data_IF_529755691292
#
_entry.id   IF_529755691292
#
_cell.length_a   1.000
_cell.length_b   1.000
_cell.length_c   1.000
_cell.angle_alpha   90.00
_cell.angle_beta   90.00
_cell.angle_gamma   90.00
#
_symmetry.space_group_name_H-M   'P 1'
#
loop_
_entity.id
_entity.type
_entity.pdbx_description
1 polymer ?
#
# COMPACT_ATOMS: atom_id res chain seq x y z
N UNK A 1 2.46 7.72 -17.42
CA UNK A 1 0.75 7.31 -17.47
C UNK A 1 0.57 6.55 -15.85
N UNK A 2 -0.95 6.93 -15.20
CA UNK A 2 -1.19 6.10 -14.20
C UNK A 2 -2.15 5.35 -14.77
N UNK A 3 -1.87 3.88 -13.74
CA UNK A 3 -2.66 3.05 -14.47
C UNK A 3 -3.14 1.60 -13.02
N UNK A 4 -4.19 1.09 -13.64
CA UNK A 4 -5.18 0.58 -12.05
C UNK A 4 -4.21 -0.22 -11.64
N UNK A 5 -4.54 -0.92 -10.61
CA UNK A 5 -3.42 -2.02 -10.27
C UNK A 5 -4.12 -3.61 -10.46
N UNK A 6 -5.09 -3.44 -11.34
CA UNK A 6 -5.97 -4.90 -11.71
C UNK A 6 -4.89 -5.56 -12.22
N UNK A 7 -4.35 -5.47 -13.42
CA UNK A 7 -3.49 -6.51 -14.35
C UNK A 7 -1.98 -6.47 -13.43
N UNK A 8 -1.13 -5.93 -13.04
CA UNK A 8 -0.11 -5.99 -12.24
C UNK A 8 -0.67 -6.85 -11.14
N UNK A 9 -1.20 -6.66 -10.30
CA UNK A 9 -1.56 -7.89 -9.15
C UNK A 9 -2.33 -8.96 -9.70
N UNK A 10 -2.63 -9.11 -11.08
CA UNK A 10 -2.87 -10.93 -11.62
C UNK A 10 -1.80 -11.17 -11.94
N UNK A 11 -0.69 -10.41 -12.34
CA UNK A 11 0.36 -10.71 -13.05
C UNK A 11 1.32 -10.99 -11.49
N UNK A 12 1.65 -11.05 -10.55
CA UNK A 12 1.82 -10.85 -9.48
C UNK A 12 1.43 -12.36 -9.02
N UNK A 13 0.25 -12.28 -8.81
CA UNK A 13 -0.40 -13.34 -8.50
C UNK A 13 0.24 -15.00 -9.01
N UNK A 14 0.12 -15.17 -10.54
CA UNK A 14 0.70 -15.78 -11.33
C UNK A 14 2.00 -15.94 -11.55
N UNK A 15 2.36 -15.23 -11.01
CA UNK A 15 3.93 -14.99 -11.23
C UNK A 15 5.10 -15.47 -10.12
N UNK A 16 3.50 -15.51 -8.90
CA UNK A 16 4.48 -15.79 -7.15
C UNK A 16 4.91 -14.94 -6.71
N UNK A 17 5.10 -13.44 -6.84
CA UNK A 17 5.70 -12.08 -6.09
C UNK A 17 4.76 -11.44 -5.44
N UNK A 18 4.93 -10.43 -5.16
CA UNK A 18 3.90 -9.19 -4.95
C UNK A 18 4.93 -7.91 -5.23
N UNK A 19 3.68 -6.94 -5.65
CA UNK A 19 3.88 -5.64 -5.79
C UNK A 19 4.04 -4.92 -4.65
N UNK A 20 4.74 -3.91 -4.41
CA UNK A 20 4.78 -3.09 -3.01
C UNK A 20 3.90 -2.26 -2.73
N UNK A 21 3.15 -1.67 -1.88
CA UNK A 21 2.83 -0.56 -1.73
C UNK A 21 3.29 0.03 -0.28
N UNK A 22 3.26 1.65 -1.09
CA UNK A 22 4.63 2.69 -0.08
C UNK A 22 3.53 3.73 -0.05
N UNK A 23 2.75 4.18 1.19
CA UNK A 23 2.60 5.28 1.54
C UNK A 23 3.12 6.67 1.18
N UNK A 24 3.00 7.24 0.69
CA UNK A 24 3.25 8.75 0.23
C UNK A 24 2.99 9.66 0.97
N UNK A 25 3.74 10.62 1.72
CA UNK A 25 3.45 12.21 2.85
C UNK A 25 3.66 12.66 1.96
N UNK A 26 4.43 13.23 1.09
CA UNK A 26 5.18 14.40 0.28
C UNK A 26 5.82 14.39 -0.88
N UNK A 27 6.68 14.98 -1.00
CA UNK A 27 7.61 15.46 -2.59
C UNK A 27 8.40 13.95 -2.01
N UNK A 28 9.78 14.29 -1.32
CA UNK A 28 10.64 13.47 -1.00
C UNK A 28 9.95 11.87 -0.95
N UNK A 29 8.88 11.40 -0.36
CA UNK A 29 8.60 10.23 -0.27
C UNK A 29 8.43 9.68 -1.98
N UNK A 30 7.24 10.60 -2.30
CA UNK A 30 7.23 9.79 -4.26
C UNK A 30 8.03 9.89 -5.20
N UNK A 31 8.86 11.35 -4.68
CA UNK A 31 10.13 11.13 -5.34
C UNK A 31 11.03 9.79 -5.32
N UNK A 32 11.78 9.53 -4.08
CA UNK A 32 12.29 8.29 -3.83
C UNK A 32 11.51 7.13 -3.86
N UNK A 33 10.31 6.80 -4.21
CA UNK A 33 9.86 5.50 -4.10
C UNK A 33 9.54 5.07 -6.10
N UNK A 34 9.11 6.61 -6.39
CA UNK A 34 9.17 6.28 -8.05
C UNK A 34 10.51 5.95 -8.72
N UNK A 35 11.58 6.88 -8.01
CA UNK A 35 13.41 6.72 -9.02
C UNK A 35 13.72 4.87 -8.54
N UNK A 36 13.13 4.32 -7.21
CA UNK A 36 13.86 3.25 -7.06
C UNK A 36 12.88 2.03 -7.89
N UNK A 37 11.45 2.38 -8.24
CA UNK A 37 10.96 1.67 -9.01
C UNK A 37 11.72 1.60 -10.13
N UNK A 38 11.71 2.35 -10.55
CA UNK A 38 12.16 2.90 -11.83
C UNK A 38 13.47 1.95 -12.40
N UNK A 39 14.66 2.13 -11.66
CA UNK A 39 15.76 1.84 -11.37
C UNK A 39 15.65 0.45 -11.17
N UNK A 40 14.56 -0.48 -10.59
CA UNK A 40 15.00 -2.34 -10.52
C UNK A 40 13.53 -2.39 -11.29
N UNK A 41 13.55 -1.79 -12.06
CA UNK A 41 12.21 -2.11 -13.23
C UNK A 41 11.21 -3.02 -12.66
N UNK A 42 10.08 -2.33 -11.88
CA UNK A 42 9.20 -2.98 -10.98
C UNK A 42 8.16 -1.69 -10.57
N UNK A 43 7.02 -2.57 -10.89
CA UNK A 43 5.35 -2.06 -10.77
C UNK A 43 5.81 -1.81 -9.16
N UNK A 44 4.84 -0.50 -9.31
CA UNK A 44 4.60 -0.01 -7.90
C UNK A 44 2.97 0.93 -7.76
N UNK A 45 2.87 0.73 -5.94
CA UNK A 45 1.79 1.10 -5.81
C UNK A 45 1.98 2.34 -5.29
N UNK A 46 1.35 3.67 -5.63
CA UNK A 46 1.51 4.66 -4.27
C UNK A 46 0.23 4.77 -3.47
N UNK A 47 0.45 4.29 -2.04
CA UNK A 47 -0.85 4.64 -1.21
C UNK A 47 -0.85 5.67 -0.64
N UNK A 48 -2.35 6.04 -0.74
CA UNK A 48 -2.18 7.92 0.32
C UNK A 48 -3.53 7.07 1.25
N UNK A 49 -3.18 7.44 2.38
CA UNK A 49 -4.39 7.77 3.42
C UNK A 49 -5.30 8.93 3.44
N UNK A 50 -6.26 8.88 4.32
CA UNK A 50 -7.55 10.00 3.87
C UNK A 50 -6.48 11.07 4.87
N UNK A 51 -5.66 10.48 6.27
CA UNK A 51 -4.84 11.68 6.59
C UNK A 51 -3.77 12.09 6.11
N UNK A 52 -3.04 11.56 5.17
CA UNK A 52 -1.97 11.80 3.82
C UNK A 52 -2.79 13.22 2.96
N UNK A 53 -3.44 12.64 2.20
CA UNK A 53 -4.18 13.18 1.56
C UNK A 53 -4.77 14.76 2.14
N UNK A 54 -5.48 14.69 3.16
CA UNK A 54 -5.35 16.05 4.43
C UNK A 54 -3.96 16.80 4.39
N UNK A 55 -3.53 16.16 4.70
CA UNK A 55 -1.97 16.60 5.14
C UNK A 55 -1.08 17.45 3.83
N UNK A 56 -1.44 16.63 2.75
CA UNK A 56 -0.83 17.23 0.76
C UNK A 56 -1.55 18.46 0.65
N UNK A 57 -2.86 18.91 1.46
CA UNK A 57 -4.37 19.66 0.98
C UNK A 57 -5.01 19.41 0.27
N UNK A 58 -5.41 18.14 -0.21
CA UNK A 58 -6.24 17.38 -1.25
C UNK A 58 -5.75 16.80 -1.49
N UNK A 59 -6.96 15.34 -2.55
CA UNK A 59 -6.41 14.68 -3.51
C UNK A 59 -6.27 15.11 -5.05
N UNK A 60 -6.33 16.56 -5.22
CA UNK A 60 -6.11 16.89 -6.67
C UNK A 60 -4.82 16.98 -6.52
N UNK A 61 -4.22 17.76 -5.41
CA UNK A 61 -2.35 18.50 -5.10
C UNK A 61 -2.08 17.22 -5.25
N UNK A 62 -2.43 16.14 -4.51
CA UNK A 62 -1.73 14.44 -4.68
C UNK A 62 -1.60 14.15 -6.49
N UNK A 63 -2.56 13.65 -6.99
CA UNK A 63 -2.75 13.88 -8.31
C UNK A 63 -1.58 14.47 -9.32
N UNK A 64 -1.70 16.10 -9.28
CA UNK A 64 -1.08 16.70 -9.98
C UNK A 64 0.66 16.47 -9.54
N UNK A 65 1.05 16.29 -8.32
CA UNK A 65 2.17 16.15 -7.90
C UNK A 65 2.74 14.93 -8.78
N UNK A 66 2.03 13.60 -8.70
CA UNK A 66 2.54 12.44 -8.81
C UNK A 66 2.33 12.03 -10.22
N UNK A 67 1.55 12.75 -11.08
CA UNK A 67 1.29 13.00 -12.81
C UNK A 67 2.47 13.59 -13.04
N UNK A 68 3.38 15.22 -12.17
CA UNK A 68 4.29 15.93 -13.12
C UNK A 68 5.50 15.13 -12.52
N UNK A 69 6.14 14.01 -11.55
CA UNK A 69 6.71 14.04 -11.03
C UNK A 69 6.79 12.44 -12.42
N UNK A 70 5.96 11.40 -12.48
CA UNK A 70 6.09 10.70 -13.61
C UNK A 70 6.33 11.35 -15.13
N UNK A 71 5.66 12.34 -15.26
CA UNK A 71 6.65 12.95 -16.93
C UNK A 71 8.13 13.28 -16.06
N UNK A 72 7.76 14.07 -15.56
CA UNK A 72 9.56 15.10 -15.04
C UNK A 72 10.51 13.71 -15.54
N UNK A 73 10.59 13.10 -14.11
CA UNK A 73 11.75 11.49 -13.88
C UNK A 73 11.03 11.00 -15.08
N UNK A 74 10.37 10.84 -16.39
CA UNK A 74 10.30 9.86 -17.32
C UNK A 74 10.24 8.83 -16.94
N UNK A 75 9.07 8.46 -15.48
CA UNK A 75 8.68 7.08 -15.37
C UNK A 75 8.04 5.97 -16.07
N UNK A 76 8.40 4.89 -16.57
CA UNK A 76 7.92 3.98 -17.42
C UNK A 76 7.16 2.85 -17.03
N UNK A 77 7.64 2.61 -15.75
CA UNK A 77 6.96 0.93 -15.40
C UNK A 77 5.58 1.59 -14.67
N UNK A 78 5.02 0.32 -14.87
CA UNK A 78 3.57 0.48 -14.26
C UNK A 78 3.39 1.10 -12.65
N UNK A 79 2.71 2.07 -12.72
CA UNK A 79 2.41 3.25 -11.27
C UNK A 79 0.71 3.04 -10.86
N UNK A 80 0.45 2.64 -10.06
CA UNK A 80 -0.90 2.87 -9.53
C UNK A 80 -0.99 3.93 -8.32
N UNK A 81 -1.96 4.90 -8.71
CA UNK A 81 -2.13 5.67 -7.48
C UNK A 81 -3.52 5.11 -6.62
N UNK A 82 -3.30 5.06 -5.26
CA UNK A 82 -4.14 4.50 -4.60
C UNK A 82 -4.60 4.88 -3.06
N UNK A 83 -6.22 4.85 -3.14
CA UNK A 83 -6.71 5.26 -1.94
C UNK A 83 -6.07 4.40 -0.69
N UNK A 84 -5.36 4.43 0.23
CA UNK A 84 -5.57 3.36 1.43
C UNK A 84 -6.16 3.57 2.49
N UNK A 85 -7.41 2.92 3.33
CA UNK A 85 -8.03 2.69 3.56
C UNK A 85 -9.35 3.95 3.89
N UNK A 86 -10.09 3.79 2.52
CA UNK A 86 -10.52 5.08 1.93
C UNK A 86 -12.12 4.45 2.96
N UNK A 87 -13.01 5.76 3.83
CA UNK A 87 -14.32 5.75 3.60
C UNK A 87 -15.08 5.64 2.15
N UNK A 88 -16.28 5.25 2.42
CA UNK A 88 -17.22 5.96 0.78
C UNK A 88 -17.13 6.33 0.10
N UNK A 89 -17.09 7.57 1.07
CA UNK A 89 -16.91 9.10 0.81
C UNK A 89 -15.52 9.70 0.00
N UNK A 90 -14.84 8.96 0.78
CA UNK A 90 -13.28 9.34 0.41
C UNK A 90 -12.78 8.69 -1.20
N UNK A 91 -13.10 7.38 -1.01
CA UNK A 91 -13.19 6.12 -2.51
C UNK A 91 -13.91 7.40 -3.60
N UNK A 92 -15.06 8.41 -3.00
CA UNK A 92 -15.81 8.98 -4.04
C UNK A 92 -15.21 10.22 -4.77
N UNK A 93 -14.31 10.83 -3.37
CA UNK A 93 -13.96 12.15 -3.50
C UNK A 93 -12.08 11.46 -5.09
N UNK A 94 -11.76 10.27 -4.42
CA UNK A 94 -10.34 10.11 -5.51
C UNK A 94 -10.96 9.50 -6.47
N UNK A 95 -12.27 9.07 -6.75
CA UNK A 95 -12.44 9.12 -8.51
C UNK A 95 -12.88 10.49 -8.97
N UNK A 96 -12.99 11.20 -8.17
CA UNK A 96 -13.40 12.21 -9.00
C UNK A 96 -12.10 13.24 -9.15
N UNK A 97 -10.89 13.24 -8.20
CA UNK A 97 -9.79 13.93 -8.68
C UNK A 97 -8.81 13.13 -9.23
N UNK A 98 -9.26 11.86 -10.06
CA UNK A 98 -8.41 10.85 -11.06
C UNK A 98 -7.47 10.19 -10.43
N UNK A 99 -7.76 9.73 -9.39
CA UNK A 99 -7.00 8.24 -8.93
C UNK A 99 -6.72 7.51 -9.83
N UNK A 100 -6.04 6.67 -9.80
CA UNK A 100 -6.06 5.00 -10.57
C UNK A 100 -6.26 4.01 -9.77
N UNK A 101 -6.86 3.98 -8.98
CA UNK A 101 -6.68 2.64 -7.86
C UNK A 101 -7.42 3.23 -6.28
N UNK A 102 -8.84 2.38 -5.88
CA UNK A 102 -9.08 3.56 -4.63
C UNK A 102 -9.45 1.65 -3.74
N UNK A 103 -9.07 1.79 -2.16
CA UNK A 103 -9.60 1.00 -1.45
C UNK A 103 -10.72 1.13 -0.45
N UNK A 104 -11.90 0.45 -0.42
CA UNK A 104 -13.00 0.81 0.71
C UNK A 104 -12.83 0.08 1.76
N UNK A 105 -12.51 0.76 2.80
CA UNK A 105 -12.57 -0.02 4.15
C UNK A 105 -13.85 -0.25 4.95
N UNK A 106 -14.38 -1.26 4.53
CA UNK A 106 -15.99 -1.63 4.97
C UNK A 106 -15.69 -2.59 6.16
N UNK A 107 -14.38 -2.84 7.13
CA UNK A 107 -14.35 -4.11 7.71
C UNK A 107 -15.17 -3.79 8.91
N UNK A 108 -15.26 -2.54 9.55
CA UNK A 108 -16.03 -1.95 10.66
C UNK A 108 -17.26 -2.40 10.54
N UNK A 109 -17.94 -2.17 9.26
CA UNK A 109 -19.61 -1.95 8.84
C UNK A 109 -19.99 -3.96 9.01
N UNK A 110 -21.18 -4.06 9.22
CA UNK A 110 -21.75 -5.45 9.38
C UNK A 110 -21.18 -6.22 7.66
N UNK A 111 -21.16 -7.46 7.80
CA UNK A 111 -20.83 -8.16 6.04
C UNK A 111 -21.85 -7.63 5.32
N UNK A 112 -22.94 -7.12 5.69
CA UNK A 112 -24.32 -6.91 4.64
C UNK A 112 -24.17 -5.68 3.82
N UNK A 113 -23.76 -4.48 4.74
CA UNK A 113 -23.30 -3.38 4.57
C UNK A 113 -22.09 -2.75 4.01
N UNK A 114 -20.89 -3.70 3.91
CA UNK A 114 -20.14 -4.10 3.72
C UNK A 114 -19.97 -4.08 2.15
N UNK A 115 -20.63 -5.24 1.95
CA UNK A 115 -20.98 -6.28 0.60
C UNK A 115 -22.08 -4.90 -0.03
N UNK A 116 -23.12 -4.19 0.15
CA UNK A 116 -23.52 -3.55 -0.41
C UNK A 116 -23.13 -1.97 -0.82
N UNK A 117 -22.23 -1.36 -0.10
CA UNK A 117 -21.30 -0.34 -0.10
C UNK A 117 -20.30 -0.83 -1.38
N UNK A 118 -19.98 -1.99 -1.24
CA UNK A 118 -18.49 -2.20 -2.60
C UNK A 118 -19.26 -2.89 -3.56
N UNK A 119 -20.27 -3.44 -3.46
CA UNK A 119 -21.37 -3.69 -4.97
C UNK A 119 -21.20 -2.41 -5.52
N UNK A 120 -21.82 -0.80 -4.83
CA UNK A 120 -21.99 -0.18 -5.67
C UNK A 120 -20.63 1.17 -6.33
N UNK A 121 -19.55 0.75 -5.34
CA UNK A 121 -18.48 1.01 -5.79
C UNK A 121 -17.57 0.11 -7.21
N UNK A 122 -17.57 -1.45 -7.09
CA UNK A 122 -17.24 -1.92 -7.84
C UNK A 122 -17.89 -1.12 -9.67
N UNK A 123 -19.31 -0.95 -9.38
CA UNK A 123 -19.77 -0.52 -10.58
C UNK A 123 -18.91 1.07 -11.10
N UNK A 124 -18.76 2.15 -10.18
CA UNK A 124 -18.01 3.08 -10.31
C UNK A 124 -16.88 3.18 -10.56
N UNK A 125 -15.81 1.90 -9.98
CA UNK A 125 -14.49 1.57 -10.26
C UNK A 125 -14.43 1.20 -11.79
N UNK A 126 -15.56 1.29 -12.52
CA UNK A 126 -15.47 0.07 -13.78
C UNK A 126 -15.59 1.20 -14.85
N UNK A 127 -16.04 1.72 -13.99
CA UNK A 127 -16.89 3.38 -15.52
C UNK A 127 -15.81 3.50 -15.70
N UNK A 128 -14.66 3.99 -14.30
CA UNK A 128 -13.49 4.86 -15.00
C UNK A 128 -12.45 4.02 -14.88
N UNK A 129 -12.27 3.34 -15.41
CA UNK A 129 -11.30 2.65 -15.36
C UNK A 129 -10.24 2.12 -14.38
N UNK A 130 -10.88 2.00 -13.05
CA UNK A 130 -9.88 1.87 -12.16
C UNK A 130 -9.88 0.77 -10.87
N UNK A 131 -9.22 0.15 -10.36
CA UNK A 131 -8.99 -1.07 -9.55
C UNK A 131 -10.04 -1.02 -8.16
N UNK A 132 -10.58 -1.38 -7.84
CA UNK A 132 -11.19 -1.76 -6.15
C UNK A 132 -10.29 -2.52 -5.40
N UNK A 133 -9.93 -2.33 -3.94
CA UNK A 133 -9.47 -3.17 -3.34
C UNK A 133 -10.31 -2.97 -2.00
N UNK A 134 -11.56 -4.07 -1.76
CA UNK A 134 -12.03 -4.08 -0.35
C UNK A 134 -11.20 -5.26 0.99
N UNK A 135 -11.96 -4.83 1.81
CA UNK A 135 -11.44 -5.31 3.35
C UNK A 135 -12.41 -6.09 4.25
N UNK A 136 -12.21 -7.52 4.84
CA UNK A 136 -12.91 -8.29 5.37
C UNK A 136 -11.74 -8.57 6.56
N UNK A 137 -12.44 -8.80 7.81
CA UNK A 137 -11.70 -8.99 9.27
C UNK A 137 -11.36 -7.76 9.50
N UNK A 138 -10.13 -7.29 10.28
CA UNK A 138 -9.84 -5.94 10.62
C UNK A 138 -8.13 -6.25 11.07
N UNK A 139 -7.53 -5.15 10.79
CA UNK A 139 -5.94 -5.11 10.83
C UNK A 139 -5.70 -4.57 11.71
N UNK A 140 -4.77 -5.33 12.99
CA UNK A 140 -4.52 -4.73 14.25
C UNK A 140 -3.40 -3.70 14.24
N UNK A 141 -3.70 -3.02 15.42
CA UNK A 141 -2.50 -1.72 15.65
C UNK A 141 -3.41 -0.67 15.05
N UNK A 142 -3.13 0.70 14.94
CA UNK A 142 -3.14 1.87 14.34
C UNK A 142 -2.71 2.61 13.51
N UNK A 143 -3.73 3.42 12.30
CA UNK A 143 -3.14 3.89 11.03
C UNK A 143 -4.37 4.67 10.89
N UNK A 144 -3.67 6.03 11.04
CA UNK A 144 -4.42 7.17 10.72
C UNK A 144 -5.20 7.62 12.11
N UNK A 145 -5.02 6.83 13.14
CA UNK A 145 -5.76 7.48 14.58
C UNK A 145 -6.83 6.33 14.39
N UNK A 146 -7.16 5.54 13.67
CA UNK A 146 -8.03 4.47 13.51
C UNK A 146 -7.23 3.07 14.10
N UNK A 147 -7.47 2.39 15.26
CA UNK A 147 -7.31 1.63 15.85
C UNK A 147 -8.15 -0.01 15.52
N UNK A 148 -7.38 -1.15 14.81
CA UNK A 148 -7.88 -1.84 14.71
C UNK A 148 -7.96 -3.25 15.78
N UNK A 149 -8.90 -4.21 15.91
CA UNK A 149 -8.44 -5.05 16.70
C UNK A 149 -7.81 -6.32 16.74
N UNK A 150 -7.54 -6.47 14.69
CA UNK A 150 -6.69 -7.88 14.50
C UNK A 150 -7.55 -9.07 14.49
N UNK A 151 -8.79 -8.82 13.76
CA UNK A 151 -9.60 -10.06 13.59
C UNK A 151 -9.28 -10.86 12.35
N UNK A 152 -9.05 -11.83 12.65
CA UNK A 152 -8.70 -12.86 11.43
C UNK A 152 -10.13 -12.59 10.74
N UNK A 153 -9.96 -12.98 9.49
CA UNK A 153 -11.47 -12.49 8.21
C UNK A 153 -12.03 -14.03 8.43
N UNK A 154 -13.23 -13.95 8.32
CA UNK A 154 -13.79 -15.41 7.68
C UNK A 154 -13.98 -15.30 6.30
N UNK A 155 -13.42 -16.76 5.94
CA UNK A 155 -13.20 -17.19 4.28
C UNK A 155 -14.68 -16.35 3.46
N UNK A 156 -15.68 -16.97 4.09
CA UNK A 156 -17.24 -16.80 3.60
C UNK A 156 -17.23 -15.64 3.20
N UNK A 157 -17.35 -14.86 4.14
CA UNK A 157 -17.20 -13.33 3.88
C UNK A 157 -16.31 -12.64 3.19
N UNK A 158 -15.02 -13.11 2.97
CA UNK A 158 -14.14 -12.96 2.19
C UNK A 158 -14.68 -13.41 0.50
N UNK A 159 -15.41 -14.94 -0.02
CA UNK A 159 -16.15 -14.78 -0.53
C UNK A 159 -17.56 -14.04 -1.15
N UNK A 160 -17.94 -13.68 -0.13
CA UNK A 160 -19.61 -12.47 -0.40
C UNK A 160 -18.61 -11.39 -1.00
N UNK A 161 -17.76 -10.57 -1.03
CA UNK A 161 -17.13 -10.05 -1.48
C UNK A 161 -16.27 -10.07 -2.83
N UNK A 162 -15.62 -11.04 -2.68
CA UNK A 162 -14.72 -11.91 -3.96
C UNK A 162 -16.14 -12.02 -5.32
N UNK A 163 -17.12 -12.10 -4.59
CA UNK A 163 -18.08 -12.57 -5.85
C UNK A 163 -18.75 -10.97 -6.56
N UNK A 164 -18.44 -9.82 -5.86
CA UNK A 164 -18.74 -8.80 -5.95
C UNK A 164 -18.48 -8.21 -7.38
N UNK A 165 -16.76 -8.81 -7.95
CA UNK A 165 -16.55 -8.38 -8.68
C UNK A 165 -14.88 -7.19 -8.27
N UNK A 166 -14.68 -7.17 -6.84
CA UNK A 166 -13.44 -6.66 -6.47
C UNK A 166 -11.90 -6.92 -7.09
N UNK A 167 -10.99 -5.98 -7.55
CA UNK A 167 -10.21 -6.61 -8.45
C UNK A 167 -9.30 -7.26 -7.37
N UNK A 168 -9.23 -6.51 -5.93
CA UNK A 168 -8.30 -7.74 -5.05
C UNK A 168 -9.06 -7.54 -3.78
N UNK A 169 -8.62 -8.34 -2.11
CA UNK A 169 -8.80 -8.59 -1.45
C UNK A 169 -8.16 -8.14 -0.07
N UNK A 170 -8.04 -7.33 0.36
CA UNK A 170 -7.49 -7.93 2.01
C UNK A 170 -8.15 -8.44 3.00
N UNK A 171 -7.64 -9.32 3.52
CA UNK A 171 -8.07 -9.93 4.68
C UNK A 171 -6.91 -10.13 5.86
N UNK A 172 -7.85 -9.61 6.74
CA UNK A 172 -7.34 -9.54 8.33
C UNK A 172 -6.79 -11.57 8.54
N UNK A 173 -5.61 -11.13 8.91
CA UNK A 173 -4.48 -12.30 8.74
C UNK A 173 -3.69 -12.61 10.09
N UNK A 174 -3.98 -11.79 11.35
CA UNK A 174 -3.63 -11.49 11.94
C UNK A 174 -2.18 -10.53 12.17
N UNK A 175 -1.94 -9.89 10.89
CA UNK A 175 -1.13 -8.55 10.59
C UNK A 175 -1.76 -7.37 11.43
N UNK A 176 -0.61 -7.01 11.45
CA UNK A 176 -0.62 -5.41 12.38
C UNK A 176 -0.06 -3.77 11.82
N UNK A 177 -0.64 -2.98 11.43
CA UNK A 177 -0.04 -1.71 11.32
C UNK A 177 0.68 -1.50 12.36
N UNK A 178 1.72 -0.86 12.05
CA UNK A 178 2.78 -0.29 12.60
C UNK A 178 4.03 -1.14 13.29
N UNK A 179 4.68 -1.23 14.54
CA UNK A 179 5.71 -2.02 14.90
C UNK A 179 4.57 -3.11 15.17
N UNK A 180 5.14 -4.73 15.36
CA UNK A 180 4.96 -5.80 15.95
C UNK A 180 5.56 -5.89 17.80
N UNK A 181 4.30 -6.49 17.76
CA UNK A 181 4.65 -6.63 19.67
C UNK A 181 5.62 -7.83 19.48
N UNK A 182 6.61 -8.25 20.92
CA UNK A 182 7.40 -9.20 20.91
C UNK A 182 6.82 -10.10 21.50
N UNK A 183 5.24 -10.26 21.66
CA UNK A 183 5.00 -11.48 21.62
C UNK A 183 3.63 -11.81 20.55
N UNK A 184 4.07 -11.14 19.54
CA UNK A 184 2.99 -11.19 18.21
C UNK A 184 3.53 -12.85 17.29
N UNK A 185 2.14 -13.37 17.32
CA UNK A 185 2.33 -14.49 16.90
C UNK A 185 2.70 -15.39 15.84
N UNK A 186 2.74 -14.38 14.69
CA UNK A 186 2.78 -14.62 13.78
C UNK A 186 1.59 -14.34 12.45
N UNK A 187 1.69 -15.01 11.30
CA UNK A 187 0.75 -14.71 10.48
C UNK A 187 -0.42 -16.16 10.65
N UNK A 188 -1.62 -15.39 10.17
CA UNK A 188 -2.31 -16.69 10.19
C UNK A 188 -2.39 -17.73 8.87
N UNK A 189 -1.80 -18.42 8.48
CA UNK A 189 -1.99 -19.02 7.22
C UNK A 189 -3.00 -20.26 6.99
N UNK A 190 -3.20 -20.74 8.18
CA UNK A 190 -4.50 -21.38 8.38
C UNK A 190 -5.53 -20.61 7.41
N UNK A 191 -5.83 -19.04 8.05
CA UNK A 191 -7.00 -17.93 7.81
C UNK A 191 -6.62 -18.34 5.92
N UNK A 192 -5.30 -17.43 5.96
CA UNK A 192 -5.14 -17.13 4.21
C UNK A 192 -5.32 -18.30 3.08
N UNK A 193 -4.86 -19.85 3.60
CA UNK A 193 -5.18 -20.50 2.57
C UNK A 193 -6.50 -20.77 2.35
N UNK A 194 -7.40 -20.82 3.56
CA UNK A 194 -8.54 -21.16 3.41
C UNK A 194 -9.87 -19.82 2.83
N UNK A 195 -9.08 -18.29 2.84
CA UNK A 195 -9.76 -17.48 1.82
C UNK A 195 -9.41 -17.81 0.89
N UNK A 196 -7.47 -17.83 0.53
CA UNK A 196 -7.30 -18.16 -0.83
C UNK A 196 -8.74 -18.99 -1.56
N UNK A 197 -8.61 -20.32 -0.57
CA UNK A 197 -9.15 -21.81 -1.02
C UNK A 197 -10.47 -20.84 -1.79
N UNK A 198 -11.46 -20.19 -1.00
CA UNK A 198 -12.76 -19.66 -1.45
C UNK A 198 -12.81 -18.37 -2.68
N UNK A 199 -11.80 -18.08 -2.56
CA UNK A 199 -11.41 -16.91 -3.54
C UNK A 199 -10.96 -17.25 -4.89
N UNK A 200 -10.31 -17.89 -5.11
CA UNK A 200 -9.61 -18.74 -6.24
C UNK A 200 -8.78 -17.62 -6.69
N UNK A 201 -8.44 -17.29 -7.69
CA UNK A 201 -7.82 -16.39 -8.73
C UNK A 201 -7.74 -14.47 -8.05
N UNK A 202 -8.52 -14.40 -7.38
CA UNK A 202 -8.42 -12.87 -7.07
C UNK A 202 -7.00 -12.59 -6.29
N UNK A 203 -6.52 -11.77 -6.38
CA UNK A 203 -5.59 -11.42 -5.95
C UNK A 203 -5.73 -11.03 -4.39
N UNK A 204 -4.80 -11.20 -3.32
CA UNK A 204 -5.01 -11.21 -1.80
C UNK A 204 -3.93 -10.17 -1.65
N UNK A 205 -4.21 -9.14 -0.23
CA UNK A 205 -3.34 -8.05 -0.11
C UNK A 205 -3.21 -8.38 1.04
N UNK A 206 -1.94 -7.65 1.77
CA UNK A 206 -1.30 -7.85 3.09
C UNK A 206 -0.81 -6.70 3.85
N UNK A 207 -1.19 -6.06 4.72
CA UNK A 207 -1.28 -4.78 5.15
C UNK A 207 -0.25 -4.75 6.60
N UNK A 208 -0.15 -3.74 7.18
CA UNK A 208 0.97 -4.03 7.74
C UNK A 208 2.25 -4.56 7.51
N UNK A 209 3.05 -4.63 6.43
CA UNK A 209 3.84 -5.09 5.77
C UNK A 209 4.91 -5.21 6.29
N UNK A 210 5.23 -4.49 7.48
CA UNK A 210 6.84 -3.70 8.32
C UNK A 210 7.83 -4.88 9.40
N UNK A 211 8.22 -5.19 9.38
CA UNK A 211 8.99 -6.12 10.16
C UNK A 211 8.32 -7.55 9.75
N UNK A 212 7.51 -7.92 9.47
CA UNK A 212 6.88 -9.55 8.88
C UNK A 212 8.21 -10.31 8.50
N UNK A 213 8.86 -11.16 9.44
CA UNK A 213 10.18 -12.46 8.77
C UNK A 213 9.84 -12.48 7.47
N UNK A 214 10.88 -12.42 6.62
CA UNK A 214 11.02 -12.67 5.16
C UNK A 214 10.57 -13.83 4.75
N UNK A 215 10.37 -15.20 5.64
CA UNK A 215 9.99 -16.38 5.22
C UNK A 215 8.27 -16.82 5.53
N UNK A 216 7.94 -15.96 6.73
CA UNK A 216 6.51 -15.28 6.32
C UNK A 216 5.88 -14.46 5.76
N UNK A 217 6.56 -13.89 4.79
CA UNK A 217 6.25 -12.85 3.86
C UNK A 217 6.09 -13.73 2.09
N UNK A 218 7.40 -14.26 2.12
CA UNK A 218 6.99 -15.82 1.28
C UNK A 218 6.34 -16.90 1.15
N UNK A 219 5.77 -16.96 2.24
CA UNK A 219 5.05 -18.06 3.09
C UNK A 219 3.27 -17.58 2.08
N UNK A 220 3.60 -15.96 2.79
CA UNK A 220 2.01 -15.44 2.29
C UNK A 220 1.73 -15.18 0.73
N UNK A 221 3.03 -15.05 0.07
CA UNK A 221 2.90 -14.71 -1.44
C UNK A 221 2.42 -16.10 -2.15
N UNK A 222 3.29 -17.01 -1.80
CA UNK A 222 2.69 -18.47 -2.20
C UNK A 222 1.42 -19.11 -1.78
N UNK A 223 0.71 -18.35 -0.66
CA UNK A 223 -0.61 -18.56 -0.55
C UNK A 223 -1.40 -17.42 -1.42
N UNK A 224 -1.08 -16.60 -2.71
CA UNK A 224 -2.09 -15.90 -3.08
C UNK A 224 -1.79 -14.21 -2.69
N UNK A 225 -1.01 -13.49 -1.90
CA UNK A 225 -0.40 -12.55 -1.78
C UNK A 225 0.08 -11.81 -2.64
N UNK A 226 -0.42 -11.07 -3.28
CA UNK A 226 0.07 -10.44 -4.24
C UNK A 226 0.14 -8.73 -4.11
N UNK A 227 -0.17 -8.21 -3.04
CA UNK A 227 0.28 -6.88 -3.15
C UNK A 227 0.76 -6.67 -1.32
N UNK A 228 1.50 -5.94 -0.77
CA UNK A 228 2.11 -6.12 0.31
C UNK A 228 2.11 -4.54 0.90
N UNK A 229 1.63 -3.74 1.68
CA UNK A 229 1.67 -2.43 2.20
C UNK A 229 2.70 -2.48 3.28
N UNK A 230 3.24 -1.15 3.14
CA UNK A 230 4.72 -0.73 3.64
C UNK A 230 4.75 0.63 4.09
N UNK A 231 4.24 1.09 4.90
CA UNK A 231 4.28 2.62 5.63
C UNK A 231 5.39 2.84 6.32
N UNK A 232 5.14 2.10 7.86
CA UNK A 232 5.90 2.75 9.30
C UNK A 232 7.63 2.57 8.51
N UNK A 233 7.78 1.19 8.16
CA UNK A 233 9.86 1.09 8.67
C UNK A 233 9.78 2.21 7.29
N UNK A 234 9.35 2.81 6.04
CA UNK A 234 9.93 4.01 5.47
C UNK A 234 9.78 5.51 6.31
N UNK A 235 9.19 5.54 7.02
CA UNK A 235 8.86 6.47 8.21
C UNK A 235 10.46 6.64 8.97
N UNK A 236 10.30 5.50 9.49
CA UNK A 236 11.22 4.87 10.25
C UNK A 236 13.17 5.19 10.08
N UNK A 237 12.78 4.52 8.84
CA UNK A 237 14.20 5.05 8.02
C UNK A 237 14.31 6.49 7.82
N UNK A 238 13.26 7.06 7.27
CA UNK A 238 13.17 8.42 6.84
C UNK A 238 13.78 9.15 8.45
N UNK A 239 13.27 8.83 10.27
CA UNK A 239 13.72 9.64 11.01
C UNK A 239 15.06 9.39 11.54
N UNK A 240 15.08 8.44 10.93
CA UNK A 240 16.43 8.04 11.96
C UNK A 240 17.50 8.64 10.95
N UNK A 241 17.68 8.66 9.89
CA UNK A 241 19.18 9.04 9.05
C UNK A 241 18.77 10.75 9.19
N UNK A 242 17.51 10.91 9.08
CA UNK A 242 17.15 12.65 9.52
C UNK A 242 17.92 13.33 10.81
N UNK A 243 17.55 12.10 11.81
CA UNK A 243 18.33 12.20 13.54
C UNK A 243 19.73 12.63 13.54
N UNK A 244 20.52 10.98 12.63
CA UNK A 244 21.83 11.43 12.76
C UNK A 244 22.37 12.50 11.83
N UNK A 245 21.77 12.80 10.56
CA UNK A 245 21.87 14.09 10.21
C UNK A 245 22.17 15.23 11.34
N UNK A 246 21.26 15.71 12.04
CA UNK A 246 21.59 16.45 12.74
C UNK A 246 22.23 16.48 14.18
N UNK A 247 21.98 14.83 14.27
CA UNK A 247 23.27 14.63 15.65
C UNK A 247 25.03 14.86 15.37
N UNK A 248 24.92 14.60 13.70
CA UNK A 248 26.37 14.87 13.76
C UNK A 248 26.99 16.20 13.11
N UNK A 249 26.06 17.33 13.37
CA UNK A 249 25.57 18.58 13.14
C UNK A 249 25.81 19.26 11.62
N UNK A 250 25.53 18.07 11.09
CA UNK A 250 25.51 18.32 9.27
C UNK A 250 24.66 19.91 9.37
N UNK A 251 23.34 19.82 9.39
CA UNK A 251 22.63 21.17 9.11
C UNK A 251 23.28 22.29 9.96
N UNK A 252 24.04 22.43 11.06
CA UNK A 252 25.40 23.44 10.84
C UNK A 252 26.21 23.94 10.25
N UNK A 253 26.82 22.89 8.85
CA UNK A 253 28.18 23.00 7.91
C UNK A 253 27.49 23.80 7.16
N UNK A 254 27.98 25.22 6.60
CA UNK A 254 27.70 25.98 5.21
C UNK A 254 26.44 26.00 5.11
N UNK A 255 25.18 25.61 4.21
CA UNK A 255 23.94 25.54 3.77
C UNK A 255 23.32 24.20 4.88
N UNK A 256 23.56 23.01 5.52
CA UNK A 256 23.38 22.30 5.86
C UNK A 256 21.57 22.21 6.35
N UNK A 257 21.40 23.20 6.30
CA UNK A 257 19.75 23.79 6.86
C UNK A 257 19.04 23.63 5.59
N UNK A 258 19.27 23.91 4.60
CA UNK A 258 18.76 24.20 3.23
C UNK A 258 17.96 22.82 3.35
N UNK A 259 16.25 22.77 2.77
CA UNK A 259 15.51 21.24 3.41
C UNK A 259 16.29 20.26 2.24
N UNK A 260 16.38 21.02 0.95
CA UNK A 260 16.90 20.07 -0.11
C UNK A 260 18.35 19.10 0.41
N UNK A 261 19.04 19.81 1.48
CA UNK A 261 20.32 18.62 1.77
C UNK A 261 19.90 18.25 3.22
N UNK A 262 18.45 18.73 4.04
CA UNK A 262 18.19 18.35 5.56
C UNK A 262 17.48 17.36 5.22
N UNK A 263 16.65 17.02 4.13
CA UNK A 263 15.66 15.99 3.59
C UNK A 263 16.42 14.90 3.03
N UNK A 264 17.63 15.02 2.63
CA UNK A 264 18.01 13.81 1.06
C UNK A 264 18.35 12.67 2.07
N UNK A 265 19.17 12.83 3.41
CA UNK A 265 19.60 11.63 4.17
C UNK A 265 18.36 10.34 4.45
N UNK A 266 16.99 11.41 4.63
CA UNK A 266 15.90 10.38 5.00
C UNK A 266 15.50 10.06 3.74
N UNK A 267 15.28 10.88 2.18
CA UNK A 267 15.12 10.57 0.95
C UNK A 267 16.09 8.83 0.74
N UNK A 268 17.58 9.11 0.61
CA UNK A 268 18.27 8.03 0.76
C UNK A 268 17.53 6.70 1.29
N UNK A 269 17.71 7.13 2.53
CA UNK A 269 16.95 5.70 3.25
C UNK A 269 15.69 5.64 2.87
N UNK A 270 14.59 6.20 2.27
CA UNK A 270 13.21 5.64 1.64
C UNK A 270 13.93 4.57 0.57
N UNK A 271 14.93 4.80 -0.13
CA UNK A 271 15.20 4.16 -1.49
C UNK A 271 15.69 3.23 -1.30
N UNK A 272 16.46 3.11 0.10
CA UNK A 272 17.22 1.51 0.49
C UNK A 272 16.44 0.83 0.90
N UNK A 273 15.44 1.30 1.64
CA UNK A 273 14.31 0.75 2.21
C UNK A 273 12.84 -0.30 1.45
N UNK A 274 12.76 0.90 0.44
CA UNK A 274 11.94 -0.13 -0.83
C UNK A 274 12.74 -0.87 -1.91
N UNK A 275 14.13 -0.58 -2.12
CA UNK A 275 14.84 -1.49 -2.64
C UNK A 275 14.82 -2.89 -2.04
N UNK A 276 14.82 -2.94 -0.44
CA UNK A 276 15.39 -4.33 0.36
C UNK A 276 13.52 -4.95 0.17
N UNK A 277 12.08 -4.09 0.12
CA UNK A 277 11.14 -4.56 -0.32
C UNK A 277 10.63 -5.32 -1.43
N UNK A 278 10.89 -4.59 -2.58
CA UNK A 278 10.92 -5.13 -3.81
C UNK A 278 11.65 -6.18 -4.06
N UNK A 279 13.12 -6.40 -3.74
CA UNK A 279 14.11 -7.54 -3.42
C UNK A 279 13.28 -8.90 -2.65
N UNK A 280 13.06 -8.38 -1.38
CA UNK A 280 12.22 -9.19 -1.04
C UNK A 280 10.56 -10.37 -1.59
N UNK A 281 10.16 -9.04 -1.63
CA UNK A 281 8.47 -9.22 -2.71
C UNK A 281 9.00 -10.12 -4.18
N UNK A 282 10.31 -10.18 -4.66
CA UNK A 282 10.02 -10.38 -5.95
C UNK A 282 9.67 -9.53 -6.81
N UNK A 283 9.52 -8.42 -6.97
CA UNK A 283 9.09 -7.62 -8.04
C UNK A 283 10.13 -6.87 -9.29
N UNK A 284 11.24 -7.00 -8.70
CA UNK A 284 12.54 -6.44 -9.47
C UNK A 284 12.49 -6.98 -11.03
N UNK A 285 12.45 -6.28 -11.92
CA UNK A 285 12.43 -6.77 -13.46
C UNK A 285 11.21 -7.57 -13.80
N UNK A 286 10.02 -6.59 -12.98
CA UNK A 286 8.68 -7.16 -13.16
C UNK A 286 7.56 -6.44 -13.81
N UNK A 287 8.00 -5.31 -14.21
CA UNK A 287 7.56 -4.26 -14.77
C UNK A 287 6.73 -4.16 -16.27
#
# INVERSE_FOLDING_TARGET
>A
MLVSATEMLKKAKAGHYAVGQFNINNLEWTKAILLTAQELNSPVILGVSEGAGKYMTGYKTVVGMVNGMMEELNITVPVALHLDHGSYEGCLKCVEAGFSSIMFDGSHYPIEENVAKTKELVKIVAEHGMSLEAEVGSIGGEEDGVIGAGECADPKECKMIADLGVDFLAAGIGNIHGKYPANWKGLSFETLAAVQELTGELPLVLHGGTGIPADQIKKAIDLGVSKINVNTECQLAFADATRKYIEAGKDLEGKGFDPRKLLAPGAEAIKATVKEKMELFGSVNKA
#
